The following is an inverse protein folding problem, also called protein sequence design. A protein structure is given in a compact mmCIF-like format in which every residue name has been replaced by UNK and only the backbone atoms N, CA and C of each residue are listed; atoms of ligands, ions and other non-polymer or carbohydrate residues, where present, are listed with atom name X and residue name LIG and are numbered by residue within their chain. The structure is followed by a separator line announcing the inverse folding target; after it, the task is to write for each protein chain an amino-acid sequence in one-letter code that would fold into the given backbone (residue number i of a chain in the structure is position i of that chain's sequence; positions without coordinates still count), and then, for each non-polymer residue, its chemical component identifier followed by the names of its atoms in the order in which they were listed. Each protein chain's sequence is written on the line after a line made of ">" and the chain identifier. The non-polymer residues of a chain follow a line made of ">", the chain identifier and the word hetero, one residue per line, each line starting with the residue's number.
data_IF_283092177833
#
_entry.id   IF_283092177833
#
_cell.length_a   1.000
_cell.length_b   1.000
_cell.length_c   1.000
_cell.angle_alpha   90.00
_cell.angle_beta   90.00
_cell.angle_gamma   90.00
#
_symmetry.space_group_name_H-M   'P 1'
#
loop_
_entity.id
_entity.type
_entity.pdbx_description
1 polymer ?
#
# COMPACT_ATOMS: atom_id res chain seq x y z
N UNK A 1 -16.91 4.92 -20.79
CA UNK A 1 -16.81 5.80 -19.40
C UNK A 1 -16.06 4.37 -18.90
N UNK A 2 -15.16 4.69 -18.48
CA UNK A 2 -14.43 3.68 -17.77
C UNK A 2 -15.30 2.90 -16.70
N UNK A 3 -14.97 1.83 -17.04
CA UNK A 3 -15.74 0.42 -16.05
C UNK A 3 -14.83 0.25 -15.03
N UNK A 4 -15.40 0.66 -13.79
CA UNK A 4 -14.66 0.19 -12.56
C UNK A 4 -15.11 -1.40 -12.21
N UNK A 5 -13.97 -1.71 -12.25
CA UNK A 5 -13.50 -3.77 -11.80
C UNK A 5 -11.79 -3.55 -11.21
N UNK A 6 -12.37 -3.90 -10.06
CA UNK A 6 -10.64 -4.68 -9.48
C UNK A 6 -10.72 -6.01 -8.98
N UNK A 7 -10.09 -7.08 -9.15
CA UNK A 7 -9.91 -8.53 -8.52
C UNK A 7 -8.78 -7.91 -7.50
N UNK A 8 -9.51 -8.39 -6.37
CA UNK A 8 -8.86 -8.51 -5.26
C UNK A 8 -8.22 -10.19 -5.34
N UNK A 9 -7.33 -10.58 -5.25
CA UNK A 9 -6.68 -12.00 -4.98
C UNK A 9 -6.74 -12.31 -3.39
N UNK A 10 -7.12 -13.86 -3.17
CA UNK A 10 -7.57 -13.81 -1.48
C UNK A 10 -8.98 -13.82 -1.50
N UNK A 11 -9.46 -14.78 -0.75
CA UNK A 11 -11.15 -15.63 -0.91
C UNK A 11 -11.75 -14.22 -0.47
N UNK A 12 -13.17 -14.36 -1.10
CA UNK A 12 -14.31 -13.90 -1.04
C UNK A 12 -13.47 -12.11 -1.99
N UNK A 13 -13.23 -12.32 -3.65
CA UNK A 13 -13.57 -11.47 -4.36
C UNK A 13 -14.99 -10.27 -4.46
N UNK A 14 -14.41 -8.65 -4.36
CA UNK A 14 -15.31 -7.61 -4.36
C UNK A 14 -14.86 -7.32 -5.46
N UNK A 15 -16.41 -6.38 -6.62
CA UNK A 15 -15.78 -5.92 -7.57
C UNK A 15 -15.84 -4.57 -7.30
N UNK A 16 -16.20 -3.62 -6.39
CA UNK A 16 -16.40 -2.24 -5.90
C UNK A 16 -15.17 -1.75 -5.07
N UNK A 17 -14.40 -0.67 -5.74
CA UNK A 17 -13.27 -0.60 -4.83
C UNK A 17 -14.08 0.83 -4.40
N UNK A 18 -13.32 0.85 -3.30
CA UNK A 18 -13.19 2.50 -2.21
C UNK A 18 -12.90 3.39 -3.21
N UNK A 19 -14.00 4.86 -2.77
CA UNK A 19 -13.45 5.95 -3.29
C UNK A 19 -12.10 6.09 -3.62
N UNK A 20 -11.35 5.89 -1.77
CA UNK A 20 -9.41 5.96 -2.05
C UNK A 20 -9.32 5.46 -3.20
N UNK A 21 -9.25 4.43 -3.85
CA UNK A 21 -9.02 3.61 -4.95
C UNK A 21 -9.41 3.77 -6.34
N UNK A 22 -10.26 4.82 -6.51
CA UNK A 22 -10.45 5.76 -7.63
C UNK A 22 -12.20 5.12 -8.11
N UNK A 23 -12.45 4.00 -7.17
CA UNK A 23 -13.83 3.38 -7.38
C UNK A 23 -15.21 4.43 -7.14
N UNK A 24 -16.63 4.05 -7.65
CA UNK A 24 -17.47 5.17 -7.58
C UNK A 24 -17.52 4.86 -5.84
N UNK A 25 -18.10 6.15 -5.27
CA UNK A 25 -18.94 6.45 -4.16
C UNK A 25 -20.15 5.89 -4.00
N UNK A 26 -20.56 4.77 -3.12
CA UNK A 26 -21.82 4.26 -3.39
C UNK A 26 -22.74 3.96 -2.16
N UNK A 27 -21.85 4.70 -1.51
CA UNK A 27 -22.80 5.68 -0.36
C UNK A 27 -24.01 6.10 -0.38
N UNK A 28 -25.02 6.05 0.00
CA UNK A 28 -25.93 4.95 1.29
C UNK A 28 -26.23 3.86 0.44
N UNK A 29 -25.86 2.91 -0.86
CA UNK A 29 -26.13 1.94 -1.25
C UNK A 29 -26.29 0.39 -0.40
N UNK A 30 -26.56 -0.31 -0.10
CA UNK A 30 -26.16 -1.29 1.43
C UNK A 30 -26.14 -2.39 0.74
N UNK A 31 -25.31 -2.71 -0.26
CA UNK A 31 -25.36 -4.03 -0.57
C UNK A 31 -23.68 -4.37 -1.07
N UNK A 32 -22.93 -5.08 0.04
CA UNK A 32 -21.68 -5.07 -0.40
C UNK A 32 -22.02 -7.18 -0.95
N UNK A 33 -22.01 -7.56 -1.66
CA UNK A 33 -22.22 -8.96 -1.80
C UNK A 33 -21.16 -9.36 -1.92
N UNK A 34 -20.68 -10.96 -0.88
CA UNK A 34 -19.80 -11.51 -0.65
C UNK A 34 -19.85 -12.99 -2.12
N UNK A 35 -18.92 -12.62 -3.11
CA UNK A 35 -18.57 -13.83 -3.85
C UNK A 35 -18.49 -14.97 -3.37
N UNK A 36 -19.40 -15.84 -4.27
CA UNK A 36 -18.79 -17.60 -3.35
C UNK A 36 -17.81 -17.89 -4.53
N UNK A 37 -17.17 -18.64 -3.77
CA UNK A 37 -15.25 -19.70 -5.05
C UNK A 37 -16.10 -19.89 -6.11
N UNK A 38 -15.14 -19.53 -6.98
CA UNK A 38 -15.73 -19.44 -8.66
C UNK A 38 -17.00 -18.77 -9.53
N UNK A 39 -17.28 -17.76 -8.31
CA UNK A 39 -18.51 -16.64 -9.36
C UNK A 39 -16.88 -15.18 -9.02
N UNK A 40 -17.36 -14.59 -10.28
CA UNK A 40 -17.18 -13.12 -10.20
C UNK A 40 -18.39 -12.87 -10.14
N UNK A 41 -18.28 -11.62 -9.26
CA UNK A 41 -19.86 -10.88 -9.11
C UNK A 41 -19.31 -9.33 -9.91
N UNK A 42 -20.27 -9.04 -11.15
CA UNK A 42 -19.84 -8.05 -11.57
C UNK A 42 -21.48 -7.83 -12.57
N UNK A 43 -21.78 -6.31 -12.34
CA UNK A 43 -22.97 -5.63 -13.13
C UNK A 43 -24.32 -6.31 -13.32
N UNK A 44 -25.31 -5.70 -13.18
CA UNK A 44 -26.59 -5.86 -13.44
C UNK A 44 -27.57 -5.04 -12.78
N UNK A 45 -27.78 -3.41 -12.98
CA UNK A 45 -28.56 -2.83 -13.10
C UNK A 45 -30.12 -3.02 -13.61
N UNK A 46 -30.97 -3.73 -13.79
CA UNK A 46 -31.89 -3.77 -14.65
C UNK A 46 -33.24 -2.55 -14.32
N UNK A 47 -32.72 -1.37 -14.79
CA UNK A 47 -33.87 -0.33 -14.16
C UNK A 47 -34.02 0.70 -15.59
N UNK A 48 -35.37 0.87 -15.81
CA UNK A 48 -35.31 1.52 -17.09
C UNK A 48 -35.72 3.01 -16.34
N UNK A 49 -36.30 3.32 -15.59
CA UNK A 49 -36.37 4.93 -14.61
C UNK A 49 -36.30 4.48 -13.10
N UNK A 50 -35.79 5.21 -12.45
CA UNK A 50 -35.72 5.73 -10.93
C UNK A 50 -36.82 6.49 -10.70
N UNK A 51 -37.81 6.56 -10.14
CA UNK A 51 -38.67 7.60 -9.60
C UNK A 51 -39.36 7.00 -7.84
N UNK A 52 -38.72 8.32 -7.20
CA UNK A 52 -39.19 8.42 -5.66
C UNK A 52 -39.71 9.83 -5.99
N UNK A 53 -41.47 9.25 -5.58
CA UNK A 53 -42.57 9.98 -4.80
C UNK A 53 -43.35 8.80 -4.29
N UNK A 54 -43.23 9.28 -2.85
CA UNK A 54 -44.15 8.16 -2.16
C UNK A 54 -45.74 7.65 -2.90
N UNK A 55 -46.29 6.90 -3.27
CA UNK A 55 -47.30 5.76 -2.34
C UNK A 55 -47.51 4.91 -3.47
N UNK A 56 -47.70 3.74 -3.26
CA UNK A 56 -47.86 2.49 -3.78
C UNK A 56 -49.11 2.28 -4.66
N UNK A 57 -48.91 2.46 -5.81
CA UNK A 57 -49.77 1.59 -6.50
C UNK A 57 -49.67 1.60 -7.97
N UNK A 58 -49.66 0.62 -8.72
CA UNK A 58 -49.68 0.65 -10.40
C UNK A 58 -48.87 0.49 -11.00
N UNK A 59 -48.86 -1.02 -11.57
CA UNK A 59 -47.67 -1.44 -12.14
C UNK A 59 -45.96 -1.21 -12.33
N UNK A 60 -45.47 -2.45 -11.06
CA UNK A 60 -44.33 -3.00 -11.37
C UNK A 60 -43.90 -3.88 -12.61
N UNK A 61 -43.54 -3.47 -13.46
CA UNK A 61 -42.58 -4.21 -14.85
C UNK A 61 -41.29 -4.87 -14.57
N UNK A 62 -40.65 -6.37 -14.61
CA UNK A 62 -39.89 -6.95 -14.41
C UNK A 62 -38.71 -6.14 -14.49
N UNK A 63 -38.18 -6.50 -13.06
CA UNK A 63 -36.82 -6.45 -12.78
C UNK A 63 -35.68 -7.95 -11.42
N UNK A 64 -34.97 -8.23 -11.70
CA UNK A 64 -34.73 -9.21 -10.54
C UNK A 64 -33.79 -8.16 -9.59
N UNK A 65 -34.38 -8.92 -8.05
CA UNK A 65 -34.26 -8.35 -6.96
C UNK A 65 -34.39 -9.89 -5.59
N UNK A 66 -33.70 -9.72 -4.72
CA UNK A 66 -33.96 -10.57 -3.71
C UNK A 66 -34.72 -10.28 -2.93
N UNK A 67 -35.69 -10.92 -2.53
CA UNK A 67 -36.92 -10.71 -1.78
C UNK A 67 -36.65 -10.56 -0.43
N UNK A 68 -35.45 -10.70 0.40
CA UNK A 68 -35.05 -10.25 1.34
C UNK A 68 -33.33 -10.66 1.75
N UNK A 69 -32.67 -9.54 2.68
CA UNK A 69 -31.57 -9.01 2.63
C UNK A 69 -30.47 -10.33 3.29
N UNK A 70 -29.27 -10.79 3.12
CA UNK A 70 -29.00 -11.95 4.12
C UNK A 70 -28.11 -11.60 5.28
N UNK A 71 -28.21 -10.43 5.49
CA UNK A 71 -28.22 -9.96 6.65
C UNK A 71 -28.96 -8.99 7.43
N UNK A 72 -30.31 -9.45 7.56
CA UNK A 72 -31.64 -8.64 8.17
C UNK A 72 -31.87 -8.63 9.23
N UNK A 73 -30.67 -7.95 10.23
CA UNK A 73 -30.72 -7.46 11.75
C UNK A 73 -31.44 -6.21 11.62
N UNK A 74 -32.47 -5.78 11.52
CA UNK A 74 -33.05 -4.67 11.79
C UNK A 74 -34.66 -4.49 10.80
N UNK A 75 -35.32 -5.67 10.39
CA UNK A 75 -36.37 -5.57 9.81
C UNK A 75 -36.55 -4.25 8.39
N UNK A 76 -35.58 -4.42 7.77
CA UNK A 76 -35.25 -3.92 6.28
C UNK A 76 -35.38 -4.86 5.17
N UNK A 77 -36.96 -5.20 4.88
CA UNK A 77 -37.17 -6.02 3.79
C UNK A 77 -36.69 -5.00 2.31
N UNK A 78 -35.48 -5.56 1.49
CA UNK A 78 -35.35 -5.17 0.32
C UNK A 78 -36.92 -5.71 -0.64
N UNK A 79 -37.63 -4.95 -0.50
CA UNK A 79 -38.86 -4.69 -1.87
C UNK A 79 -38.43 -4.95 -3.20
N UNK A 80 -38.87 -5.53 -4.25
CA UNK A 80 -38.53 -5.42 -5.57
C UNK A 80 -38.99 -4.11 -5.81
N UNK A 81 -37.78 -3.23 -6.29
CA UNK A 81 -37.75 -2.10 -6.76
C UNK A 81 -37.97 -0.74 -5.68
N UNK A 82 -37.25 -1.13 -4.55
CA UNK A 82 -37.47 -0.20 -3.12
C UNK A 82 -36.23 0.42 -3.03
N UNK A 83 -34.45 -0.66 -3.08
CA UNK A 83 -33.67 -0.27 -3.26
C UNK A 83 -32.63 -0.90 -4.26
N UNK A 84 -31.65 0.21 -4.63
CA UNK A 84 -30.74 -0.38 -5.69
C UNK A 84 -29.96 -1.50 -5.03
N UNK A 85 -29.83 -2.78 -6.18
CA UNK A 85 -29.41 -4.02 -5.76
C UNK A 85 -28.19 -4.21 -6.93
N UNK A 86 -27.00 -4.07 -6.86
CA UNK A 86 -26.10 -4.88 -7.78
C UNK A 86 -25.91 -6.08 -7.90
N UNK A 87 -26.52 -6.55 -8.86
CA UNK A 87 -26.75 -7.74 -9.56
C UNK A 87 -26.30 -8.69 -10.27
N UNK A 88 -25.53 -9.70 -10.30
CA UNK A 88 -24.56 -10.46 -11.25
C UNK A 88 -24.09 -11.34 -11.59
N UNK A 89 -23.60 -12.67 -11.05
CA UNK A 89 -22.01 -13.26 -11.54
C UNK A 89 -21.79 -13.32 -12.47
N UNK A 90 -20.68 -13.78 -13.02
CA UNK A 90 -20.02 -14.30 -14.00
C UNK A 90 -20.23 -15.99 -13.51
N UNK A 91 -20.64 -16.62 -14.22
CA UNK A 91 -19.93 -17.94 -14.25
C UNK A 91 -18.88 -18.59 -14.80
N UNK A 92 -17.45 -18.61 -13.86
CA UNK A 92 -15.86 -18.98 -14.52
C UNK A 92 -15.59 -20.24 -14.31
N UNK A 93 -16.75 -20.99 -13.56
CA UNK A 93 -16.30 -22.49 -13.75
C UNK A 93 -15.95 -23.62 -14.98
N UNK A 94 -16.48 -22.77 -16.03
CA UNK A 94 -16.10 -23.41 -17.23
C UNK A 94 -15.38 -23.56 -17.92
N UNK A 95 -14.75 -21.91 -17.67
CA UNK A 95 -13.70 -21.55 -18.66
C UNK A 95 -12.06 -21.79 -17.37
N UNK A 96 -11.36 -22.10 -18.70
CA UNK A 96 -10.08 -22.91 -18.80
C UNK A 96 -8.91 -21.78 -17.83
N UNK A 97 -8.17 -22.49 -17.30
CA UNK A 97 -6.59 -21.51 -17.03
C UNK A 97 -6.61 -20.54 -18.15
N UNK A 98 -6.24 -19.45 -18.09
CA UNK A 98 -5.99 -17.80 -18.93
C UNK A 98 -6.49 -17.18 -18.86
N UNK A 99 -5.74 -15.56 -19.04
CA UNK A 99 -6.12 -14.49 -19.52
C UNK A 99 -7.24 -14.08 -20.08
N UNK A 100 -8.17 -13.48 -19.79
CA UNK A 100 -9.45 -12.91 -20.06
C UNK A 100 -9.64 -11.70 -20.22
N UNK A 101 -10.47 -10.78 -21.48
CA UNK A 101 -10.73 -9.90 -21.66
C UNK A 101 -12.52 -9.71 -21.01
N UNK A 102 -12.70 -8.94 -20.57
CA UNK A 102 -14.46 -8.66 -20.35
C UNK A 102 -14.43 -7.30 -21.24
N UNK A 103 -15.59 -7.46 -22.04
CA UNK A 103 -15.11 -6.01 -22.79
C UNK A 103 -16.99 -5.75 -22.89
N UNK A 104 -16.50 -4.21 -22.61
CA UNK A 104 -18.22 -3.75 -22.47
C UNK A 104 -18.56 -3.20 -24.19
N UNK A 105 -19.11 -3.74 -24.59
CA UNK A 105 -19.54 -3.61 -26.27
C UNK A 105 -20.51 -2.57 -26.25
N UNK A 106 -20.84 -1.08 -26.58
CA UNK A 106 -21.70 -0.19 -27.24
C UNK A 106 -22.56 -1.18 -28.17
N UNK A 107 -24.11 -1.01 -27.46
CA UNK A 107 -24.94 -1.61 -28.74
C UNK A 107 -26.07 -1.87 -27.78
N UNK A 108 -27.07 -2.76 -27.95
CA UNK A 108 -28.33 -2.99 -27.38
C UNK A 108 -27.63 -4.27 -26.54
N UNK A 109 -28.06 -4.30 -25.00
CA UNK A 109 -28.27 -4.89 -23.90
C UNK A 109 -28.43 -4.17 -22.32
N UNK A 110 -28.34 -5.18 -21.58
CA UNK A 110 -28.31 -4.28 -20.36
C UNK A 110 -28.24 -2.70 -20.46
N UNK A 111 -28.78 -1.99 -19.30
CA UNK A 111 -28.13 -0.95 -18.33
C UNK A 111 -26.78 -0.88 -17.92
N UNK A 112 -25.57 -0.35 -17.80
CA UNK A 112 -25.01 -0.27 -17.06
C UNK A 112 -24.67 0.85 -16.29
N UNK A 113 -24.11 0.47 -15.20
CA UNK A 113 -23.78 1.71 -13.57
C UNK A 113 -22.74 2.31 -14.40
N UNK A 114 -23.16 3.75 -14.07
CA UNK A 114 -21.99 4.75 -14.02
C UNK A 114 -21.17 5.10 -13.27
N UNK A 115 -19.96 4.61 -13.76
CA UNK A 115 -18.38 4.98 -12.77
C UNK A 115 -17.98 6.29 -12.34
N UNK A 116 -18.84 7.26 -13.32
CA UNK A 116 -18.17 8.61 -13.37
C UNK A 116 -19.17 9.81 -12.50
N UNK A 117 -20.46 9.31 -12.12
CA UNK A 117 -21.03 9.94 -11.73
C UNK A 117 -20.81 9.85 -9.70
N UNK A 118 -20.68 10.71 -9.38
CA UNK A 118 -21.17 10.68 -7.80
C UNK A 118 -22.44 11.44 -7.48
N UNK A 119 -23.18 10.58 -7.16
CA UNK A 119 -24.42 10.49 -6.88
C UNK A 119 -24.83 11.33 -5.41
N UNK A 120 -24.30 11.93 -4.68
CA UNK A 120 -24.26 12.59 -3.74
C UNK A 120 -23.72 14.14 -4.30
N UNK A 121 -23.13 14.25 -4.66
CA UNK A 121 -22.40 15.57 -5.58
C UNK A 121 -23.17 15.94 -6.68
N UNK A 122 -24.26 15.65 -7.54
CA UNK A 122 -24.83 15.67 -8.93
C UNK A 122 -25.94 16.32 -8.27
N UNK A 123 -26.08 17.58 -8.84
CA UNK A 123 -27.33 18.48 -8.82
C UNK A 123 -28.23 18.06 -10.04
N UNK A 124 -27.59 17.99 -11.08
CA UNK A 124 -28.63 17.24 -12.43
C UNK A 124 -28.09 15.43 -12.26
N UNK A 125 -29.30 14.59 -11.88
CA UNK A 125 -29.05 13.40 -11.93
C UNK A 125 -29.76 12.42 -12.88
N UNK A 126 -29.13 12.24 -13.71
CA UNK A 126 -29.46 11.26 -15.15
C UNK A 126 -29.49 9.83 -14.52
N UNK A 127 -29.97 8.68 -15.42
CA UNK A 127 -29.95 7.42 -14.98
C UNK A 127 -29.21 6.77 -13.87
N UNK A 128 -29.34 6.22 -13.10
CA UNK A 128 -28.53 5.55 -12.76
C UNK A 128 -27.41 4.55 -12.83
N UNK A 129 -28.35 4.22 -14.49
CA UNK A 129 -27.60 3.34 -15.19
C UNK A 129 -27.73 4.01 -16.55
N UNK A 130 -27.13 3.88 -17.34
CA UNK A 130 -27.16 4.21 -18.82
C UNK A 130 -27.07 2.90 -20.14
N UNK A 131 -28.27 2.88 -20.70
CA UNK A 131 -27.93 2.19 -22.05
C UNK A 131 -26.40 1.95 -22.32
N UNK A 132 -26.47 0.60 -22.65
CA UNK A 132 -25.03 0.21 -22.88
C UNK A 132 -24.41 1.21 -24.26
N UNK A 133 -25.55 1.03 -25.40
CA UNK A 133 -25.63 2.11 -26.56
C UNK A 133 -25.12 3.76 -26.02
N UNK A 134 -25.01 3.86 -25.20
CA UNK A 134 -24.81 5.67 -24.75
C UNK A 134 -23.49 5.21 -24.11
N UNK A 135 -22.76 4.18 -23.44
CA UNK A 135 -21.08 4.27 -23.19
C UNK A 135 -20.32 4.62 -24.12
N UNK A 136 -19.38 4.72 -23.94
CA UNK A 136 -17.80 4.12 -24.55
C UNK A 136 -17.32 2.76 -23.82
N UNK A 137 -17.35 2.25 -25.27
CA UNK A 137 -16.56 0.79 -24.19
C UNK A 137 -15.16 0.55 -23.49
N UNK A 138 -15.25 -0.60 -23.01
CA UNK A 138 -14.27 -0.45 -22.25
C UNK A 138 -13.76 -1.90 -21.93
N UNK A 139 -12.43 -2.50 -21.36
CA UNK A 139 -11.92 -3.79 -21.01
C UNK A 139 -11.71 -4.01 -19.90
N UNK A 140 -11.78 -4.86 -19.41
CA UNK A 140 -10.73 -5.62 -17.99
C UNK A 140 -10.35 -6.66 -18.27
N UNK A 141 -9.51 -7.03 -18.07
CA UNK A 141 -8.40 -8.13 -18.09
C UNK A 141 -8.69 -9.13 -16.78
N UNK A 142 -9.06 -9.81 -16.49
CA UNK A 142 -8.68 -11.17 -15.55
C UNK A 142 -7.68 -12.20 -15.86
N UNK A 143 -7.42 -12.98 -15.22
CA UNK A 143 -6.84 -14.61 -15.18
C UNK A 143 -7.79 -15.53 -14.31
N UNK A 144 -7.68 -16.88 -15.01
CA UNK A 144 -8.14 -17.74 -14.18
C UNK A 144 -6.87 -18.69 -14.27
N UNK A 145 -7.01 -19.30 -13.12
CA UNK A 145 -5.68 -20.83 -12.50
C UNK A 145 -5.48 -19.94 -11.74
N UNK A 146 -4.41 -21.03 -10.73
CA UNK A 146 -3.28 -20.78 -10.04
C UNK A 146 -2.29 -19.42 -10.61
N UNK A 147 -2.35 -18.35 -9.77
CA UNK A 147 -1.51 -17.16 -9.81
C UNK A 147 -0.42 -18.18 -9.62
N UNK A 148 0.69 -18.64 -10.26
CA UNK A 148 2.27 -18.87 -10.07
C UNK A 148 2.46 -18.04 -8.75
N UNK A 149 2.45 -19.31 -7.88
CA UNK A 149 2.24 -18.45 -6.26
C UNK A 149 3.35 -17.61 -5.79
N UNK A 150 3.22 -16.65 -6.06
CA UNK A 150 4.05 -15.45 -4.90
C UNK A 150 4.48 -16.19 -4.40
N UNK A 151 5.98 -16.55 -3.79
CA UNK A 151 6.28 -16.90 -3.40
C UNK A 151 7.74 -16.01 -2.34
N UNK A 152 8.21 -16.11 -1.17
CA UNK A 152 8.96 -14.99 -0.54
C UNK A 152 8.76 -13.91 -0.53
N UNK A 153 9.46 -13.11 0.13
CA UNK A 153 9.97 -11.78 -0.24
C UNK A 153 10.34 -11.09 -0.86
N UNK A 154 9.41 -10.34 -1.93
CA UNK A 154 9.75 -9.81 -3.05
C UNK A 154 10.19 -8.02 -2.98
N UNK A 155 10.01 -7.31 -1.11
CA UNK A 155 10.65 -6.27 -1.78
C UNK A 155 10.95 -6.13 -0.23
N UNK A 156 12.41 -5.41 0.38
CA UNK A 156 12.50 -4.57 1.95
C UNK A 156 12.47 -3.31 1.71
N UNK A 157 11.72 -2.56 1.71
CA UNK A 157 11.93 -0.76 1.56
C UNK A 157 12.16 -0.46 3.19
N UNK A 158 12.66 0.65 3.09
CA UNK A 158 13.06 1.79 4.05
C UNK A 158 11.66 3.13 3.85
N UNK A 159 11.31 3.47 4.48
CA UNK A 159 10.44 5.08 4.46
C UNK A 159 10.56 5.93 5.73
N UNK A 160 10.23 7.21 5.15
CA UNK A 160 10.45 8.23 5.86
C UNK A 160 9.52 8.70 6.88
N UNK A 161 8.65 7.61 7.80
CA UNK A 161 7.85 8.25 8.70
C UNK A 161 8.13 9.82 9.04
N UNK A 162 6.80 10.23 9.05
CA UNK A 162 6.28 11.92 9.44
C UNK A 162 7.12 12.53 8.90
N UNK A 163 7.55 12.39 7.14
CA UNK A 163 7.96 13.34 6.41
C UNK A 163 7.01 13.93 5.94
N UNK A 164 7.10 15.35 5.17
CA UNK A 164 6.39 16.11 4.12
C UNK A 164 5.78 14.74 2.97
N UNK A 165 6.57 13.29 2.95
CA UNK A 165 5.82 13.38 1.69
C UNK A 165 4.97 12.11 2.10
N UNK A 166 4.62 11.63 3.63
CA UNK A 166 3.64 11.27 3.90
C UNK A 166 2.60 11.74 4.74
N UNK A 167 2.86 13.25 4.45
CA UNK A 167 1.86 14.70 5.05
C UNK A 167 2.10 14.92 6.90
N UNK A 168 3.61 13.90 7.11
CA UNK A 168 3.69 14.42 8.57
C UNK A 168 2.78 13.91 9.48
N UNK A 169 2.53 12.16 8.74
CA UNK A 169 1.56 11.45 9.91
C UNK A 169 2.63 10.73 10.34
N UNK A 170 2.17 10.28 11.83
CA UNK A 170 2.90 9.48 12.83
C UNK A 170 2.19 7.97 12.41
N UNK A 171 1.12 7.86 12.17
CA UNK A 171 -0.09 6.78 12.11
C UNK A 171 0.34 5.86 10.74
N UNK A 172 0.51 4.58 10.63
CA UNK A 172 0.58 3.80 9.84
C UNK A 172 -0.74 3.64 8.58
N UNK A 173 -0.02 4.06 7.35
CA UNK A 173 -1.62 4.48 6.68
C UNK A 173 -1.20 4.38 5.05
N UNK A 174 -1.67 4.72 4.22
CA UNK A 174 -1.15 4.62 2.63
C UNK A 174 -0.73 5.25 2.34
N UNK A 175 -0.71 6.84 2.93
CA UNK A 175 0.65 7.48 2.88
C UNK A 175 2.08 7.25 3.17
N UNK A 176 2.12 6.38 3.99
CA UNK A 176 3.86 6.36 4.15
C UNK A 176 4.17 5.28 2.87
N UNK A 177 3.49 5.08 1.76
CA UNK A 177 3.83 4.24 0.76
C UNK A 177 4.50 5.13 -0.70
N UNK A 178 3.91 6.98 -0.21
CA UNK A 178 4.61 7.88 -1.10
C UNK A 178 5.90 8.45 0.08
N UNK A 179 6.39 8.40 0.82
CA UNK A 179 7.42 8.46 1.86
C UNK A 179 8.82 7.08 1.22
N UNK A 180 8.50 6.47 0.74
CA UNK A 180 9.29 5.09 0.37
C UNK A 180 10.56 5.98 -0.14
N UNK A 181 11.74 5.67 0.78
CA UNK A 181 12.84 5.86 -0.41
C UNK A 181 13.52 4.89 -1.77
N UNK A 182 13.55 5.57 -2.75
CA UNK A 182 13.33 4.85 -4.12
C UNK A 182 14.95 4.46 -4.29
N UNK A 183 15.77 5.33 -4.15
CA UNK A 183 17.37 5.55 -3.66
C UNK A 183 17.95 3.90 -2.61
N UNK A 184 17.11 3.59 -1.62
CA UNK A 184 17.57 2.92 -0.53
C UNK A 184 17.23 1.21 -0.77
N UNK A 185 18.13 0.50 -0.80
CA UNK A 185 17.79 -0.63 -0.78
C UNK A 185 18.83 -1.71 0.28
N UNK A 186 18.52 -2.38 1.17
CA UNK A 186 19.36 -2.84 2.43
C UNK A 186 20.36 -3.78 2.05
N UNK A 187 21.29 -3.88 3.06
CA UNK A 187 22.59 -4.82 2.45
C UNK A 187 21.74 -6.33 2.80
N UNK A 188 21.82 -7.35 1.75
CA UNK A 188 21.74 -8.37 2.05
C UNK A 188 22.90 -9.31 2.02
N UNK A 189 22.40 -10.77 2.87
CA UNK A 189 23.86 -11.76 3.05
C UNK A 189 24.58 -12.03 1.46
N UNK A 190 25.84 -11.76 1.34
CA UNK A 190 26.66 -12.08 0.41
C UNK A 190 26.67 -10.49 -0.53
N UNK A 191 26.05 -9.57 -0.54
CA UNK A 191 26.05 -8.39 -0.97
C UNK A 191 27.62 -7.51 -0.52
N UNK A 192 28.27 -7.78 -0.19
CA UNK A 192 29.60 -7.60 0.11
C UNK A 192 29.79 -5.81 0.88
N UNK A 193 30.67 -5.50 0.72
CA UNK A 193 31.11 -4.16 1.50
C UNK A 193 29.23 -2.89 1.29
N UNK A 194 28.73 -2.81 2.48
CA UNK A 194 27.96 -1.53 2.07
C UNK A 194 28.42 -0.51 1.74
N UNK A 195 27.24 0.26 0.54
CA UNK A 195 27.42 1.85 0.23
C UNK A 195 26.38 2.98 0.77
N UNK A 196 26.28 3.42 0.44
CA UNK A 196 24.96 4.70 0.46
C UNK A 196 23.93 4.69 0.02
N UNK A 197 23.73 3.39 -0.81
CA UNK A 197 22.37 2.74 -0.89
C UNK A 197 21.86 2.08 0.25
N UNK A 198 22.48 1.58 1.52
CA UNK A 198 22.11 0.72 2.30
C UNK A 198 22.38 1.44 3.43
N UNK A 199 22.26 2.75 4.06
CA UNK A 199 21.89 3.63 5.05
C UNK A 199 20.93 5.19 4.78
N UNK A 200 20.74 5.45 5.47
CA UNK A 200 19.52 6.30 5.54
C UNK A 200 20.36 7.99 6.23
N UNK A 201 19.77 9.02 5.83
CA UNK A 201 20.04 10.47 6.72
C UNK A 201 19.77 11.13 7.38
N UNK A 202 18.26 10.74 7.50
CA UNK A 202 17.20 11.00 7.89
C UNK A 202 16.84 11.62 9.06
N UNK A 203 16.84 13.05 9.84
CA UNK A 203 16.62 12.85 11.01
C UNK A 203 16.21 12.96 11.87
N UNK A 204 15.11 11.73 11.47
CA UNK A 204 14.21 11.25 12.61
C UNK A 204 14.71 9.88 12.85
N UNK A 205 15.60 9.56 11.94
CA UNK A 205 16.37 8.27 11.91
C UNK A 205 15.61 6.94 11.21
N UNK A 206 16.31 5.95 11.46
CA UNK A 206 15.22 4.52 11.00
C UNK A 206 13.71 4.69 11.62
N UNK A 207 12.60 4.98 11.29
CA UNK A 207 11.41 5.16 11.99
C UNK A 207 9.93 4.82 11.06
N UNK A 208 11.01 3.71 10.06
CA UNK A 208 9.68 3.06 8.75
C UNK A 208 10.50 1.91 8.27
N UNK A 209 9.96 0.87 7.86
CA UNK A 209 10.16 0.00 7.27
C UNK A 209 9.08 -0.85 6.50
N UNK A 210 9.24 -1.30 5.59
CA UNK A 210 8.48 -1.85 4.55
C UNK A 210 8.79 -3.44 4.18
N UNK A 211 7.83 -4.63 4.90
CA UNK A 211 8.62 -5.72 3.38
C UNK A 211 7.00 -6.24 3.17
N UNK A 212 7.30 -6.61 1.80
CA UNK A 212 6.79 -7.10 0.52
C UNK A 212 6.78 -8.47 0.41
N UNK A 213 5.88 -9.15 1.10
CA UNK A 213 6.07 -10.78 1.05
C UNK A 213 4.89 -11.49 0.81
N UNK A 214 5.04 -12.50 0.31
CA UNK A 214 3.87 -13.19 -0.26
C UNK A 214 3.45 -14.11 0.48
N UNK A 215 2.00 -14.05 0.55
CA UNK A 215 0.97 -14.62 1.60
C UNK A 215 1.33 -14.50 3.04
N UNK A 216 1.03 -13.36 3.54
CA UNK A 216 1.38 -13.51 5.09
C UNK A 216 0.22 -13.79 5.43
N UNK A 217 0.07 -15.04 6.14
CA UNK A 217 -1.19 -16.30 6.63
C UNK A 217 -1.19 -15.27 7.98
N UNK A 218 -1.27 -14.28 8.46
CA UNK A 218 -1.00 -13.31 9.74
C UNK A 218 0.13 -12.23 9.80
N UNK A 219 -0.51 -11.51 10.86
CA UNK A 219 0.88 -10.35 11.46
C UNK A 219 1.79 -11.23 12.03
N UNK A 220 2.89 -10.79 11.57
CA UNK A 220 4.26 -11.63 12.39
C UNK A 220 4.18 -10.91 13.99
N UNK A 221 4.66 -11.62 14.63
CA UNK A 221 5.16 -11.71 16.34
C UNK A 221 6.47 -11.38 16.27
N UNK A 222 6.30 -10.51 17.32
CA UNK A 222 7.88 -9.80 17.71
C UNK A 222 8.42 -11.08 18.68
N UNK A 223 9.94 -11.11 18.62
CA UNK A 223 10.47 -12.15 19.37
C UNK A 223 10.37 -13.50 18.78
N UNK A 224 9.21 -14.27 17.95
CA UNK A 224 8.78 -15.11 17.00
C UNK A 224 9.09 -15.06 15.85
N UNK A 225 8.96 -14.45 14.91
CA UNK A 225 8.86 -14.53 13.42
C UNK A 225 9.56 -12.97 13.23
N UNK A 226 9.89 -11.97 13.88
CA UNK A 226 10.28 -10.78 14.20
C UNK A 226 11.54 -10.72 14.99
N UNK A 227 12.66 -10.50 14.64
CA UNK A 227 13.53 -10.09 15.47
C UNK A 227 14.68 -8.92 15.17
N UNK A 228 14.90 -8.21 16.19
CA UNK A 228 15.40 -7.36 15.25
C UNK A 228 17.04 -6.77 16.41
N UNK A 229 18.26 -6.05 16.08
CA UNK A 229 19.66 -6.51 16.66
C UNK A 229 20.34 -5.59 15.98
N UNK A 230 21.14 -4.55 16.61
CA UNK A 230 22.01 -3.36 16.36
C UNK A 230 23.81 -3.60 16.36
N UNK A 231 24.45 -3.00 15.47
CA UNK A 231 25.43 -3.15 15.85
C UNK A 231 26.27 -1.97 15.01
N UNK A 232 27.56 -1.57 15.21
CA UNK A 232 28.10 -0.75 14.52
C UNK A 232 29.88 -0.98 14.08
N UNK A 233 30.19 -2.46 14.39
CA UNK A 233 31.67 -2.54 13.71
C UNK A 233 32.10 -3.83 13.85
N UNK A 234 30.89 -4.57 13.39
CA UNK A 234 31.29 -6.03 13.24
C UNK A 234 30.76 -6.49 12.12
N UNK A 235 30.93 -7.09 11.17
CA UNK A 235 30.52 -7.82 9.55
C UNK A 235 30.23 -8.79 9.45
N UNK A 236 30.00 -9.70 10.73
CA UNK A 236 28.75 -10.62 10.73
C UNK A 236 28.04 -10.10 12.13
N UNK A 237 26.41 -9.81 11.24
CA UNK A 237 25.44 -9.18 12.05
C UNK A 237 25.12 -9.86 13.36
N UNK A 238 25.42 -11.28 13.03
CA UNK A 238 24.38 -12.06 13.98
C UNK A 238 25.22 -12.41 15.06
N UNK A 239 26.42 -11.30 15.51
CA UNK A 239 27.48 -11.55 16.28
C UNK A 239 27.11 -10.15 17.22
N UNK A 240 25.82 -9.37 16.98
CA UNK A 240 25.55 -8.14 17.23
C UNK A 240 24.86 -8.16 18.68
N UNK A 241 24.32 -7.95 19.25
CA UNK A 241 23.98 -7.99 21.04
C UNK A 241 23.17 -6.38 20.91
N UNK A 242 23.20 -5.15 20.65
CA UNK A 242 22.48 -3.82 20.99
C UNK A 242 20.97 -4.71 20.30
N UNK A 243 20.11 -4.19 21.53
CA UNK A 243 18.64 -4.68 21.38
C UNK A 243 17.94 -3.65 21.06
N UNK A 244 17.22 -2.86 20.15
CA UNK A 244 16.63 -1.81 19.43
C UNK A 244 15.13 -1.99 20.61
N UNK A 245 14.96 -0.39 20.27
CA UNK A 245 13.46 -0.62 20.78
C UNK A 245 12.62 -1.27 19.50
N UNK A 246 11.46 -1.50 20.00
CA UNK A 246 10.48 -2.64 19.79
C UNK A 246 9.87 -1.52 18.81
N UNK A 247 9.33 -1.65 17.45
CA UNK A 247 8.11 -1.14 16.86
C UNK A 247 7.37 -0.57 17.62
N UNK A 248 6.71 0.58 17.50
CA UNK A 248 5.46 1.14 18.06
C UNK A 248 4.30 0.79 17.52
N UNK A 249 4.51 0.23 16.30
CA UNK A 249 3.46 -0.13 15.49
C UNK A 249 3.63 -1.02 14.34
N UNK A 250 3.00 -2.15 13.80
CA UNK A 250 3.15 -2.99 13.10
C UNK A 250 1.60 -3.20 12.02
N UNK A 251 1.61 -3.28 10.89
CA UNK A 251 0.18 -3.69 10.04
C UNK A 251 0.27 -4.33 9.09
N UNK A 252 -0.68 -4.83 8.67
CA UNK A 252 -0.37 -6.13 7.37
C UNK A 252 -1.32 -4.95 6.21
N UNK A 253 -1.26 -5.07 5.18
CA UNK A 253 -1.91 -4.71 4.05
C UNK A 253 -2.06 -5.52 3.10
N UNK A 254 -3.13 -6.26 3.09
CA UNK A 254 -2.74 -7.88 2.18
C UNK A 254 -3.45 -7.13 0.04
N UNK A 255 -2.02 -7.74 -0.57
CA UNK A 255 -2.11 -7.32 -1.71
C UNK A 255 -1.96 -6.02 -2.26
N UNK A 256 -1.43 -5.02 -1.41
CA UNK A 256 -0.41 -3.64 -1.61
C UNK A 256 0.76 -3.47 -1.68
N UNK A 257 1.62 -4.50 -1.59
CA UNK A 257 2.91 -5.43 -1.81
C UNK A 257 3.50 -5.33 -3.42
N UNK A 258 4.64 -5.06 -3.54
CA UNK A 258 5.07 -5.59 -4.99
C UNK A 258 4.44 -6.80 -5.39
N UNK A 259 4.01 -6.72 -6.56
CA UNK A 259 3.66 -7.73 -7.38
C UNK A 259 2.16 -8.59 -7.27
N UNK A 260 1.17 -7.69 -6.07
CA UNK A 260 0.08 -7.97 -5.48
C UNK A 260 0.20 -8.82 -4.25
N UNK A 261 1.61 -9.19 -3.90
CA UNK A 261 2.25 -9.13 -2.39
C UNK A 261 1.43 -8.70 -1.34
N UNK A 262 1.68 -9.42 -0.14
CA UNK A 262 1.21 -8.46 1.29
C UNK A 262 2.06 -7.86 1.77
N UNK A 263 1.75 -6.71 2.14
CA UNK A 263 2.63 -5.15 2.78
C UNK A 263 2.74 -5.18 4.14
N UNK A 264 3.66 -5.57 4.71
CA UNK A 264 3.90 -5.37 6.12
C UNK A 264 4.57 -3.64 6.10
N UNK A 265 3.80 -3.46 7.20
CA UNK A 265 4.91 -1.94 7.34
C UNK A 265 4.72 -2.42 8.78
N UNK A 266 6.31 -1.52 9.61
CA UNK A 266 6.35 -1.42 11.28
C UNK A 266 7.22 0.08 11.29
N UNK A 267 6.47 0.17 11.78
CA UNK A 267 6.93 2.06 12.76
C UNK A 267 7.58 1.60 13.71
N UNK A 268 8.40 3.08 14.27
CA UNK A 268 9.30 3.17 15.46
C UNK A 268 8.45 5.04 15.60
N UNK A 269 9.23 4.75 17.42
CA UNK A 269 9.25 6.53 17.67
C UNK A 269 10.34 7.35 17.19
N UNK A 270 10.54 8.07 16.33
CA UNK A 270 11.35 9.09 15.99
C UNK A 270 12.34 8.99 16.74
N UNK A 271 13.35 9.16 16.63
CA UNK A 271 14.82 8.68 17.56
C UNK A 271 14.88 6.96 17.80
N UNK A 272 13.97 6.43 17.83
CA UNK A 272 14.14 4.93 19.03
C UNK A 272 15.23 4.07 18.48
N UNK A 273 15.16 4.31 16.99
CA UNK A 273 16.54 3.88 16.58
C UNK A 273 17.65 4.44 16.57
N UNK A 274 19.09 4.36 17.62
CA UNK A 274 19.97 5.66 17.49
C UNK A 274 20.54 5.69 16.14
N UNK A 275 21.49 7.00 16.07
CA UNK A 275 22.24 7.10 14.99
C UNK A 275 23.59 6.45 14.99
N UNK A 276 23.90 6.72 13.76
CA UNK A 276 25.10 5.57 13.68
C UNK A 276 25.20 4.12 14.06
N UNK A 277 24.08 3.16 13.72
CA UNK A 277 23.65 2.01 13.93
C UNK A 277 23.30 1.68 12.50
N UNK A 278 23.69 0.31 12.61
CA UNK A 278 23.29 -0.73 11.59
C UNK A 278 22.44 -1.47 12.24
N UNK A 279 20.90 -1.74 11.58
CA UNK A 279 19.84 -2.44 12.60
C UNK A 279 19.56 -3.60 10.80
N UNK A 280 19.69 -5.13 11.46
CA UNK A 280 19.57 -6.11 11.10
C UNK A 280 18.11 -6.45 11.59
N UNK A 281 17.22 -6.63 10.48
CA UNK A 281 15.88 -7.22 10.60
C UNK A 281 16.11 -8.72 10.02
N UNK A 282 15.44 -9.90 11.01
CA UNK A 282 15.56 -11.03 11.05
C UNK A 282 13.93 -11.26 10.92
N UNK A 283 13.61 -11.82 9.34
CA UNK A 283 12.34 -12.57 9.39
C UNK A 283 12.25 -14.03 9.15
N UNK A 284 11.75 -14.62 10.54
CA UNK A 284 12.11 -16.21 10.82
C UNK A 284 10.25 -16.95 9.95
N UNK A 285 10.92 -17.25 9.18
CA UNK A 285 9.47 -18.51 8.34
C UNK A 285 9.20 -19.14 9.34
N UNK A 286 10.31 -19.57 10.34
CA UNK A 286 9.70 -20.38 11.92
C UNK A 286 8.81 -21.56 11.36
N UNK A 287 7.48 -22.18 11.56
CA UNK A 287 6.69 -23.24 11.71
C UNK A 287 6.06 -23.28 10.37
N UNK A 288 6.28 -22.04 9.51
CA UNK A 288 5.69 -22.17 8.37
C UNK A 288 4.43 -21.31 8.43
N UNK A 289 3.90 -21.34 9.79
CA UNK A 289 2.56 -20.69 9.97
C UNK A 289 2.80 -19.32 9.58
N UNK A 290 3.43 -18.24 9.05
CA UNK A 290 3.82 -17.14 8.63
C UNK A 290 3.28 -17.01 7.28
N UNK A 291 3.67 -17.89 6.23
CA UNK A 291 3.45 -18.22 4.72
C UNK A 291 4.96 -17.73 4.10
N UNK A 292 6.34 -17.56 5.05
CA UNK A 292 7.40 -17.63 4.32
C UNK A 292 7.94 -18.90 3.98
N UNK A 293 8.61 -19.38 3.15
CA UNK A 293 8.63 -20.45 2.44
C UNK A 293 10.16 -20.83 3.04
N UNK A 294 11.10 -19.40 3.16
CA UNK A 294 12.53 -19.14 4.23
C UNK A 294 12.93 -18.19 5.03
N UNK A 295 13.80 -18.34 5.98
CA UNK A 295 13.98 -16.66 6.64
C UNK A 295 14.32 -16.05 5.62
N UNK A 296 14.25 -14.50 6.34
CA UNK A 296 14.87 -13.92 5.74
C UNK A 296 15.33 -12.86 6.46
N UNK A 297 16.84 -12.45 5.69
CA UNK A 297 17.73 -10.93 6.96
C UNK A 297 17.83 -10.06 6.05
N UNK A 298 17.64 -8.63 6.27
CA UNK A 298 18.72 -7.27 5.73
C UNK A 298 18.78 -6.67 6.85
N UNK A 299 19.89 -5.93 6.20
CA UNK A 299 20.10 -4.49 7.25
C UNK A 299 19.93 -3.76 6.63
N UNK A 300 19.25 -2.54 7.25
CA UNK A 300 19.43 -0.64 6.93
C UNK A 300 20.50 0.03 8.06
N UNK A 301 21.18 0.97 7.36
CA UNK A 301 21.98 1.75 8.33
C UNK A 301 21.69 3.56 8.86
N UNK A 302 22.10 3.68 9.43
CA UNK A 302 21.99 5.29 9.87
C UNK A 302 22.97 6.13 10.25
N UNK A 303 22.71 7.15 8.96
CA UNK A 303 23.87 8.11 9.36
C UNK A 303 23.27 9.78 9.59
N UNK A 304 22.91 10.12 10.35
CA UNK A 304 21.94 11.70 10.49
C UNK A 304 22.79 12.70 9.85
N UNK A 305 22.62 13.31 8.55
CA UNK A 305 23.09 14.25 8.22
C UNK A 305 24.64 13.96 7.55
N UNK A 306 24.60 12.92 6.52
CA UNK A 306 25.50 12.58 6.01
C UNK A 306 25.26 12.36 4.72
N UNK A 307 25.35 13.65 3.75
CA UNK A 307 25.08 13.72 1.95
C UNK A 307 26.13 12.90 1.14
N UNK A 308 27.32 12.51 1.20
CA UNK A 308 28.09 11.97 0.46
C UNK A 308 28.70 10.79 0.05
N UNK A 309 28.00 9.71 0.98
CA UNK A 309 28.17 8.85 0.81
C UNK A 309 29.52 7.85 1.80
N UNK A 310 30.05 8.83 2.36
CA UNK A 310 31.85 8.66 3.13
C UNK A 310 31.32 7.87 4.33
N UNK A 311 30.53 7.66 5.24
CA UNK A 311 29.85 7.16 5.99
C UNK A 311 30.03 7.99 7.36
N UNK A 312 31.23 9.14 7.29
CA UNK A 312 30.86 10.35 8.24
C UNK A 312 30.73 11.86 8.02
N UNK A 313 30.08 11.74 8.93
CA UNK A 313 29.54 13.36 8.50
C UNK A 313 30.14 14.14 9.28
N UNK A 314 30.57 15.37 8.09
CA UNK A 314 32.02 16.43 8.38
C UNK A 314 30.92 17.39 8.16
N UNK A 315 32.33 19.18 8.26
CA UNK A 315 31.86 19.74 7.71
C UNK A 315 31.38 19.78 6.22
N UNK A 316 31.91 19.09 5.24
CA UNK A 316 31.32 18.99 4.05
C UNK A 316 30.25 18.52 3.80
N UNK A 317 29.35 17.45 4.82
CA UNK A 317 28.36 18.06 4.60
C UNK A 317 27.33 18.95 4.59
N UNK A 318 27.63 19.33 5.71
CA UNK A 318 27.00 20.98 6.12
C UNK A 318 27.33 21.74 4.57
N UNK A 319 27.99 21.54 4.19
CA UNK A 319 28.54 22.71 3.15
C UNK A 319 27.89 22.05 1.88
N UNK A 320 27.71 20.67 1.95
CA UNK A 320 26.81 20.55 0.87
C UNK A 320 25.74 20.62 0.37
N UNK A 321 25.04 20.68 1.63
CA UNK A 321 23.72 21.25 1.81
C UNK A 321 23.66 22.51 1.72
N UNK A 322 24.41 23.48 2.07
CA UNK A 322 24.51 24.82 1.93
C UNK A 322 24.37 25.18 0.54
N UNK A 323 25.12 24.08 -0.65
CA UNK A 323 25.55 24.62 -1.57
C UNK A 323 24.60 23.95 -2.85
N UNK A 324 23.15 23.17 -2.27
CA UNK A 324 21.95 22.75 -3.00
C UNK A 324 21.06 23.04 -2.55
N UNK A 325 20.36 24.61 -2.54
CA UNK A 325 19.50 24.08 -1.70
C UNK A 325 17.96 24.04 -2.35
N UNK A 326 16.98 23.66 -2.01
CA UNK A 326 15.89 23.67 -2.36
C UNK A 326 14.48 24.92 -1.89
N UNK A 327 14.03 24.93 -2.70
CA UNK A 327 12.82 26.34 -1.90
C UNK A 327 11.93 25.42 -2.40
N UNK A 328 10.54 26.89 -1.59
CA UNK A 328 9.14 25.68 -2.10
C UNK A 328 8.79 26.66 -3.76
N UNK A 329 9.53 27.12 -4.72
CA UNK A 329 9.09 27.08 -5.69
C UNK A 329 10.32 25.98 -6.46
N UNK A 330 10.84 25.54 -5.72
CA UNK A 330 11.72 24.17 -6.61
C UNK A 330 12.52 23.47 -5.25
N UNK A 331 11.26 22.34 -4.97
CA UNK A 331 11.19 21.37 -3.82
C UNK A 331 12.46 20.28 -4.26
N UNK A 332 12.87 20.23 -2.82
CA UNK A 332 13.84 18.62 -3.12
C UNK A 332 13.36 17.53 -3.34
N UNK A 333 13.19 16.72 -4.40
CA UNK A 333 12.96 15.47 -4.43
C UNK A 333 13.01 14.70 -3.38
N UNK A 334 12.22 13.36 -3.30
CA UNK A 334 12.42 12.44 -1.86
C UNK A 334 13.92 11.52 -1.64
N UNK A 335 14.43 11.72 -2.97
CA UNK A 335 16.04 10.98 -3.32
C UNK A 335 17.01 12.14 -2.73
N UNK A 336 16.67 13.19 -2.49
CA UNK A 336 17.54 14.01 -2.44
C UNK A 336 18.26 13.72 -1.34
N UNK A 337 19.47 14.23 -1.52
CA UNK A 337 21.07 13.41 -0.38
C UNK A 337 20.92 14.71 0.72
N UNK A 338 20.72 15.58 0.52
CA UNK A 338 20.74 17.33 1.37
C UNK A 338 19.76 17.44 1.92
N UNK A 339 18.65 16.95 1.38
CA UNK A 339 16.92 17.07 2.26
C UNK A 339 17.47 15.96 3.47
N UNK A 340 17.72 16.57 4.84
CA UNK A 340 18.32 15.75 5.76
C UNK A 340 16.98 15.46 6.34
N UNK A 341 15.98 16.68 6.46
CA UNK A 341 14.69 16.22 7.19
C UNK A 341 13.29 16.04 6.43
N UNK A 342 13.49 15.56 5.07
CA UNK A 342 12.51 15.17 4.25
C UNK A 342 11.49 15.94 4.41
N UNK A 343 11.93 17.49 4.52
CA UNK A 343 10.82 18.39 4.59
C UNK A 343 10.37 18.91 2.58
N UNK A 344 11.15 18.69 1.94
CA UNK A 344 11.13 19.21 0.37
C UNK A 344 12.12 20.21 0.34
N UNK A 345 12.48 20.97 1.19
CA UNK A 345 13.60 21.89 0.93
C UNK A 345 15.13 21.36 1.41
N UNK A 346 15.97 22.51 0.99
CA UNK A 346 17.41 22.33 1.61
C UNK A 346 17.52 23.75 1.84
N UNK A 347 17.77 23.66 3.02
CA UNK A 347 17.90 25.21 4.13
C UNK A 347 18.87 25.19 5.09
N UNK A 348 18.77 26.26 6.14
CA UNK A 348 20.00 26.33 7.27
C UNK A 348 19.29 25.44 8.02
N UNK A 349 18.09 24.69 7.97
CA UNK A 349 17.86 23.62 8.73
C UNK A 349 18.95 22.13 8.73
N UNK A 350 18.62 21.51 6.98
CA UNK A 350 19.79 20.96 7.09
C UNK A 350 21.09 20.74 7.23
N UNK A 351 21.25 22.12 7.13
CA UNK A 351 23.05 22.92 7.49
C UNK A 351 22.93 22.33 9.12
N UNK A 352 22.49 22.54 9.85
CA UNK A 352 22.48 22.36 10.94
C UNK A 352 22.10 21.26 11.61
N UNK A 353 20.95 20.22 10.97
CA UNK A 353 21.50 18.90 11.23
C UNK A 353 22.58 18.05 10.79
N UNK A 354 22.97 18.13 9.78
CA UNK A 354 24.52 18.29 9.95
C UNK A 354 25.37 18.68 10.76
N UNK A 355 25.56 19.53 11.16
CA UNK A 355 26.39 20.01 11.72
C UNK A 355 25.95 19.86 13.35
N UNK A 356 25.01 19.58 13.83
CA UNK A 356 24.58 18.62 15.07
C UNK A 356 24.80 17.27 15.24
N UNK A 357 24.98 16.75 14.14
CA UNK A 357 25.41 15.31 14.15
C UNK A 357 26.94 14.78 13.51
N UNK A 358 27.77 15.94 13.46
CA UNK A 358 28.92 15.43 13.32
C UNK A 358 29.58 14.11 13.87
N UNK A 359 30.49 13.63 13.42
CA UNK A 359 31.12 12.15 13.76
C UNK A 359 32.57 12.39 13.27
N UNK A 360 33.37 11.49 14.25
CA UNK A 360 34.87 10.97 13.63
C UNK A 360 34.46 9.91 13.22
N UNK A 361 35.90 9.44 12.74
CA UNK A 361 36.17 7.49 12.72
C UNK A 361 36.03 6.81 13.98
N UNK A 362 36.09 7.64 15.57
CA UNK A 362 35.67 7.12 16.51
C UNK A 362 34.20 6.47 16.58
N UNK A 363 33.22 7.93 15.94
CA UNK A 363 31.87 7.41 16.02
C UNK A 363 31.37 7.49 15.02
N UNK A 364 31.48 7.39 14.16
CA UNK A 364 31.19 7.63 12.70
C UNK A 364 29.87 5.51 12.64
N UNK A 365 28.96 5.74 11.39
CA UNK A 365 28.65 4.83 11.12
C UNK A 365 29.95 3.97 10.18
N UNK A 366 30.29 2.78 10.58
CA UNK A 366 31.13 1.93 10.02
C UNK A 366 31.05 1.51 8.81
N UNK A 367 31.73 1.09 7.89
CA UNK A 367 31.46 0.18 6.90
C UNK A 367 31.13 -1.25 7.02
N UNK A 368 30.30 -1.94 6.34
CA UNK A 368 30.24 -3.02 7.08
C UNK A 368 30.23 -3.79 6.00
N UNK A 369 31.35 -5.35 5.54
CA UNK A 369 30.31 -6.31 4.53
C UNK A 369 29.52 -7.31 5.01
N UNK A 370 28.58 -7.72 4.10
CA UNK A 370 27.83 -8.87 4.41
C UNK A 370 27.62 -9.79 3.45
#
# INVERSE_FOLDING_TARGET
>A
LPLALHLSLGQNGRLIDTVTWGGPRMEPIFTYPTAQPGKLIGQGAGYKEWNRTGSLDIITLAGVGMAQMPNGAGGYTAGLGEVPVAEGQIDVSALPDGTYVLKAIPGNGNHVLRGDLNMLAATNRPAFAVAVNETTGGTISFTLGSVPPCTGVKARKIFYNQSAWDGNNAAINTSDFNAIAPDKSPLLPGGGAATFANYISYDKRINGIIVDACSFNRLPVLDQDLFFVMGNNLDDPFTWTDIPAAPNAMQLFPGQGVDGSDRLVMTWANGAIPNTRWLLVALFAGDGSLGLPADDFFIFGVAVGEGDGNFIVTPSDEIGARLNPHTPLNPAPIDDVWDFNRDKLVSPADQIISRTNRTTPLNQLKQISW
#
